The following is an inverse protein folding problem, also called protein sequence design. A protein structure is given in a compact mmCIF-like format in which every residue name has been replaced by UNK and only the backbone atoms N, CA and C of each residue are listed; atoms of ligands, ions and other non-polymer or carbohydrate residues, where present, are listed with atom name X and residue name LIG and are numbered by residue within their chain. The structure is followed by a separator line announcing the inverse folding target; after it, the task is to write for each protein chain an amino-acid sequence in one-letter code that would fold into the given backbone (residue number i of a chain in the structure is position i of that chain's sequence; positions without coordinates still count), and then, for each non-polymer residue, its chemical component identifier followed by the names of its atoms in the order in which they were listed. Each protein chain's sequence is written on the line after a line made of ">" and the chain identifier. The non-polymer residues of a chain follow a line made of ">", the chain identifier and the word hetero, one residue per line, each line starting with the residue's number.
data_IF_937422648050
#
_entry.id   IF_937422648050
#
_cell.length_a   1.000
_cell.length_b   1.000
_cell.length_c   1.000
_cell.angle_alpha   90.00
_cell.angle_beta   90.00
_cell.angle_gamma   90.00
#
_symmetry.space_group_name_H-M   'P 1'
#
loop_
_entity.id
_entity.type
_entity.pdbx_description
1 polymer ?
#
# COMPACT_ATOMS: atom_id res chain seq x y z
N UNK A 1 -20.70 -5.91 -18.26
CA UNK A 1 -20.28 -4.90 -17.43
C UNK A 1 -18.57 -4.30 -17.87
N UNK A 2 -18.61 -3.46 -18.30
CA UNK A 2 -17.42 -2.99 -18.73
C UNK A 2 -16.53 -3.11 -17.43
N UNK A 3 -15.32 -3.71 -17.88
CA UNK A 3 -14.30 -3.64 -16.61
C UNK A 3 -13.59 -2.63 -16.41
N UNK A 4 -13.47 -2.05 -15.35
CA UNK A 4 -12.71 -0.57 -15.38
C UNK A 4 -11.58 -1.47 -14.36
N UNK A 5 -10.24 -1.25 -14.70
CA UNK A 5 -9.08 -2.00 -13.98
C UNK A 5 -8.44 -0.62 -13.77
N UNK A 6 -8.17 -0.24 -12.41
CA UNK A 6 -6.94 0.63 -12.21
C UNK A 6 -6.03 -0.17 -11.30
N UNK A 7 -5.30 -0.28 -12.09
CA UNK A 7 -3.61 -0.89 -11.60
C UNK A 7 -2.65 -0.01 -11.24
N UNK A 8 -1.88 -0.22 -10.81
CA UNK A 8 -0.37 0.67 -9.89
C UNK A 8 -0.33 -0.18 -9.35
N UNK A 9 1.53 0.26 -9.50
CA UNK A 9 2.77 -0.10 -8.34
C UNK A 9 3.15 1.04 -6.89
N UNK A 10 2.84 0.36 -6.02
CA UNK A 10 3.94 1.45 -4.72
C UNK A 10 5.16 0.60 -4.35
N UNK A 11 5.70 1.07 -4.35
CA UNK A 11 7.58 0.80 -3.61
C UNK A 11 7.52 1.29 -2.46
N UNK A 12 8.00 0.84 -1.34
CA UNK A 12 8.17 1.59 0.24
C UNK A 12 8.37 0.21 1.03
N UNK A 13 8.47 0.94 2.36
CA UNK A 13 9.08 -0.47 3.03
C UNK A 13 7.48 -0.72 3.92
N UNK A 14 7.37 -2.19 4.77
CA UNK A 14 6.64 -2.75 5.65
C UNK A 14 6.78 -1.55 6.57
N UNK A 15 5.98 -1.33 7.26
CA UNK A 15 5.80 -0.18 8.77
C UNK A 15 5.88 -1.54 10.12
N UNK A 16 5.08 -2.06 9.40
CA UNK A 16 4.57 -2.65 10.68
C UNK A 16 4.15 -4.40 10.25
N UNK A 17 4.48 -5.28 10.99
CA UNK A 17 4.36 -6.69 10.68
C UNK A 17 2.72 -6.93 10.29
N UNK A 18 2.13 -7.96 9.58
CA UNK A 18 1.42 -8.09 9.35
C UNK A 18 0.13 -8.56 9.88
N UNK A 19 -1.10 -8.15 9.84
CA UNK A 19 -2.08 -8.50 10.55
C UNK A 19 -3.08 -9.77 9.69
N UNK A 20 -3.37 -10.67 10.29
CA UNK A 20 -3.53 -11.81 9.27
C UNK A 20 -5.32 -12.17 9.94
N UNK A 21 -6.20 -12.08 9.08
CA UNK A 21 -7.53 -12.05 9.31
C UNK A 21 -7.82 -13.91 8.56
N UNK A 22 -8.42 -14.70 8.95
CA UNK A 22 -8.66 -15.96 8.33
C UNK A 22 -10.29 -15.67 8.34
N UNK A 23 -10.84 -16.22 7.45
CA UNK A 23 -12.14 -16.41 6.83
C UNK A 23 -12.49 -18.68 6.61
N UNK A 24 -13.22 -18.79 6.47
CA UNK A 24 -13.36 -19.92 6.31
C UNK A 24 -12.92 -20.35 5.09
N UNK A 25 -13.07 -19.78 4.05
CA UNK A 25 -12.12 -20.29 2.75
C UNK A 25 -11.33 -19.64 1.99
N UNK A 26 -11.15 -18.59 2.87
CA UNK A 26 -9.77 -17.28 2.39
C UNK A 26 -9.16 -16.97 3.86
N UNK A 27 -7.78 -16.09 3.34
CA UNK A 27 -7.06 -15.91 4.63
C UNK A 27 -6.58 -14.39 3.97
N UNK A 28 -6.38 -13.20 4.40
CA UNK A 28 -6.40 -12.21 3.96
C UNK A 28 -5.22 -11.08 5.22
N UNK A 29 -4.30 -10.84 4.33
CA UNK A 29 -2.95 -9.79 5.31
C UNK A 29 -3.09 -8.41 5.27
N UNK A 30 -3.17 -8.06 6.43
CA UNK A 30 -3.40 -5.64 6.10
C UNK A 30 -1.57 -5.51 6.89
N UNK A 31 -1.03 -4.78 5.80
CA UNK A 31 0.26 -4.20 6.58
C UNK A 31 0.17 -2.82 6.25
N UNK A 32 0.65 -2.17 6.88
CA UNK A 32 1.13 -0.29 6.54
C UNK A 32 2.40 -0.72 5.55
N UNK A 33 2.32 0.18 4.63
CA UNK A 33 3.05 0.66 3.48
C UNK A 33 3.99 1.71 4.10
N UNK A 34 4.96 1.88 4.27
CA UNK A 34 5.77 3.94 4.54
C UNK A 34 5.84 3.88 3.39
N UNK A 35 5.60 4.79 2.39
CA UNK A 35 6.32 5.49 1.04
C UNK A 35 6.66 6.69 1.27
N UNK A 36 7.96 7.15 0.33
CA UNK A 36 8.20 8.36 0.60
C UNK A 36 8.78 9.09 -0.61
N UNK A 37 8.23 10.33 -1.21
CA UNK A 37 9.11 10.72 -2.58
C UNK A 37 9.70 11.59 -2.17
N UNK A 38 10.61 12.53 -2.83
CA UNK A 38 10.80 13.82 -3.07
C UNK A 38 10.02 14.56 -4.07
N UNK A 39 9.23 15.67 -3.73
CA UNK A 39 8.79 16.83 -4.69
C UNK A 39 9.20 17.97 -4.65
N UNK A 40 10.02 18.48 -6.02
CA UNK A 40 10.18 19.50 -6.46
C UNK A 40 8.99 20.79 -6.76
N UNK A 41 9.11 21.74 -6.19
CA UNK A 41 8.05 23.00 -6.25
C UNK A 41 8.71 24.16 -6.58
N UNK A 42 9.10 24.71 -8.07
CA UNK A 42 9.71 25.83 -8.09
C UNK A 42 11.53 25.57 -7.75
N UNK A 43 11.92 26.04 -6.52
CA UNK A 43 13.27 25.99 -6.08
C UNK A 43 13.38 25.32 -4.82
N UNK A 44 12.29 25.03 -4.33
CA UNK A 44 12.18 24.40 -2.79
C UNK A 44 12.16 22.95 -3.43
N UNK A 45 12.99 21.92 -2.83
CA UNK A 45 12.45 20.40 -2.23
C UNK A 45 11.94 19.82 -1.66
N UNK A 46 10.93 19.46 -1.12
CA UNK A 46 10.45 18.73 0.43
C UNK A 46 10.23 17.37 -0.45
N UNK A 47 10.21 16.41 1.13
CA UNK A 47 10.14 15.21 1.06
C UNK A 47 8.64 15.01 2.03
N UNK A 48 8.28 14.20 1.02
CA UNK A 48 6.75 13.82 1.46
C UNK A 48 6.86 12.60 1.63
N UNK A 49 5.62 12.21 3.12
CA UNK A 49 5.47 10.64 3.55
C UNK A 49 4.39 10.23 3.82
N UNK A 50 4.06 9.49 3.45
CA UNK A 50 2.30 8.66 4.04
C UNK A 50 2.47 7.01 4.20
N UNK A 51 2.03 6.86 5.10
CA UNK A 51 1.97 5.42 5.47
C UNK A 51 0.37 5.24 4.56
N UNK A 52 0.46 3.97 3.65
CA UNK A 52 -0.38 3.34 2.79
C UNK A 52 -1.32 2.09 3.51
N UNK A 53 -2.32 1.92 4.00
CA UNK A 53 -2.40 0.71 4.45
C UNK A 53 -3.40 -0.20 2.79
N UNK A 54 -2.25 -0.84 2.86
CA UNK A 54 -2.50 -2.15 1.85
C UNK A 54 -3.64 -3.46 2.58
N UNK A 55 -4.60 -3.59 1.51
CA UNK A 55 -5.83 -4.86 3.05
C UNK A 55 -5.98 -5.60 2.01
N UNK A 56 -5.80 -6.20 1.00
CA UNK A 56 -6.10 -7.30 0.25
C UNK A 56 -4.76 -8.18 -0.70
N UNK A 57 -3.78 -8.31 0.25
CA UNK A 57 -2.99 -9.57 -0.20
C UNK A 57 -3.85 -10.75 0.29
N UNK A 58 -4.97 -11.23 -0.68
CA UNK A 58 -5.29 -12.90 -0.54
C UNK A 58 -4.21 -13.79 -0.66
N UNK A 59 -4.09 -14.19 0.11
CA UNK A 59 -3.57 -15.85 1.40
C UNK A 59 -4.52 -17.19 0.94
N UNK A 60 -3.90 -18.15 -0.12
CA UNK A 60 -4.71 -19.38 -0.17
C UNK A 60 -4.13 -19.99 0.96
#
# INVERSE_FOLDING_TARGET
>A
MKKIENNFAVTGFVAKDAEVRQFTTTSVARFPLAVARQEKNGEETKRISAFMNIGKATLI
#
